data_IF_806632447523
#
_entry.id   IF_806632447523
#
_cell.length_a   1.000
_cell.length_b   1.000
_cell.length_c   1.000
_cell.angle_alpha   90.00
_cell.angle_beta   90.00
_cell.angle_gamma   90.00
#
_symmetry.space_group_name_H-M   'P 1'
#
loop_
_entity.id
_entity.type
_entity.pdbx_description
1 polymer ?
#
# COMPACT_ATOMS: atom_id res chain seq x y z
N UNK A 1 -8.99 -13.31 8.39
CA UNK A 1 -7.92 -13.66 9.45
C UNK A 1 -6.92 -14.73 8.12
N UNK A 2 -8.00 -16.09 8.12
CA UNK A 2 -7.07 -16.67 6.97
C UNK A 2 -6.89 -16.50 5.24
N UNK A 3 -7.73 -15.24 4.69
CA UNK A 3 -7.61 -14.81 3.45
C UNK A 3 -6.39 -13.94 3.41
N UNK A 4 -5.93 -13.08 4.79
CA UNK A 4 -5.25 -12.22 4.96
C UNK A 4 -3.74 -12.91 5.00
N UNK A 5 -3.77 -13.81 5.88
CA UNK A 5 -2.79 -14.48 6.68
C UNK A 5 -1.90 -15.36 4.88
N UNK A 6 -3.33 -15.90 3.63
CA UNK A 6 -3.01 -16.00 2.56
C UNK A 6 -2.26 -15.10 1.91
N UNK A 7 -2.57 -14.28 1.72
CA UNK A 7 -2.28 -12.82 0.92
C UNK A 7 -0.77 -12.36 1.15
N UNK A 8 -0.44 -12.80 2.08
CA UNK A 8 0.48 -12.65 2.87
C UNK A 8 1.79 -13.17 3.21
N UNK A 9 1.45 -14.60 2.15
CA UNK A 9 2.25 -15.67 2.47
C UNK A 9 2.96 -15.99 0.95
N UNK A 10 4.14 -17.05 0.95
CA UNK A 10 4.73 -16.89 -0.30
C UNK A 10 3.89 -17.95 -1.64
N UNK A 11 2.56 -17.92 -1.34
CA UNK A 11 1.65 -19.06 -2.18
C UNK A 11 1.13 -17.85 -3.12
N UNK A 12 0.74 -16.43 -2.70
CA UNK A 12 0.07 -16.03 -3.03
C UNK A 12 0.83 -15.40 -4.24
N UNK A 13 0.68 -15.13 -5.82
CA UNK A 13 1.56 -14.82 -6.92
C UNK A 13 2.21 -12.96 -6.45
N UNK A 14 1.43 -12.30 -6.21
CA UNK A 14 1.26 -11.16 -5.86
C UNK A 14 1.91 -10.48 -5.09
N UNK A 15 2.64 -11.22 -3.83
CA UNK A 15 3.31 -10.63 -2.68
C UNK A 15 4.77 -10.81 -3.01
N UNK A 16 5.51 -9.95 -2.59
CA UNK A 16 7.16 -9.98 -3.19
C UNK A 16 7.26 -10.20 -0.96
N UNK A 17 7.70 -11.39 -0.42
CA UNK A 17 8.17 -11.53 0.85
C UNK A 17 8.85 -10.63 1.15
N UNK A 18 10.22 -10.71 0.42
CA UNK A 18 11.61 -10.29 0.70
C UNK A 18 11.69 -8.54 0.19
N UNK A 19 10.69 -8.19 -0.47
CA UNK A 19 11.09 -6.93 -0.63
C UNK A 19 11.04 -5.80 0.23
N UNK A 20 11.98 -4.42 0.51
CA UNK A 20 11.41 -3.43 1.03
C UNK A 20 10.13 -2.92 1.89
N UNK A 21 9.42 -2.69 0.72
CA UNK A 21 7.94 -2.69 0.63
C UNK A 21 7.22 -3.88 0.16
N UNK A 22 6.80 -4.79 1.04
CA UNK A 22 6.19 -6.03 0.95
C UNK A 22 4.35 -5.82 1.09
N UNK A 23 4.07 -5.02 0.15
CA UNK A 23 2.60 -4.53 -0.07
C UNK A 23 2.05 -5.40 -1.21
N UNK A 24 1.20 -6.02 -1.50
CA UNK A 24 0.32 -6.34 -2.59
C UNK A 24 0.12 -6.12 -3.76
N UNK A 25 0.92 -6.46 -4.93
CA UNK A 25 0.82 -6.72 -6.11
C UNK A 25 -0.77 -6.79 -6.59
N UNK A 26 -1.30 -6.40 -7.87
CA UNK A 26 -2.13 -6.81 -8.53
C UNK A 26 -2.16 -8.19 -9.96
N UNK A 27 -3.23 -8.22 -10.89
CA UNK A 27 -2.90 -8.87 -12.38
C UNK A 27 -2.82 -7.60 -13.46
N UNK A 28 -2.80 -6.38 -12.90
CA UNK A 28 -2.90 -5.29 -13.83
C UNK A 28 -1.83 -4.79 -13.66
N UNK A 29 -0.78 -4.77 -12.48
CA UNK A 29 0.56 -4.58 -12.02
C UNK A 29 1.03 -5.55 -11.48
N UNK A 30 1.62 -6.44 -12.17
CA UNK A 30 2.04 -7.91 -11.47
C UNK A 30 3.49 -7.84 -10.58
N UNK A 31 3.99 -7.09 -10.71
CA UNK A 31 5.34 -6.91 -10.52
C UNK A 31 5.82 -5.17 -9.48
N UNK A 32 4.19 -4.87 -9.26
CA UNK A 32 4.62 -3.23 -8.57
C UNK A 32 3.37 -3.57 -7.49
N UNK A 33 3.48 -2.82 -6.22
CA UNK A 33 2.29 -2.76 -5.24
C UNK A 33 1.50 -1.62 -5.80
N UNK A 34 0.09 -1.92 -5.29
CA UNK A 34 -0.65 -0.86 -5.62
C UNK A 34 -0.88 -0.02 -4.23
N UNK A 35 -0.88 1.19 -5.25
CA UNK A 35 -1.09 2.76 -3.96
C UNK A 35 -2.70 2.44 -3.07
N UNK A 36 -3.55 1.88 -3.90
CA UNK A 36 -4.76 1.85 -3.52
C UNK A 36 -4.75 0.18 -2.84
N UNK A 37 -4.13 -0.81 -2.91
CA UNK A 37 -3.83 -1.70 -2.00
C UNK A 37 -3.60 -1.46 -0.70
N UNK A 38 -2.49 -0.47 -0.67
CA UNK A 38 -1.80 -0.01 0.53
C UNK A 38 -2.84 1.05 1.39
N UNK A 39 -3.65 1.62 0.94
CA UNK A 39 -4.85 2.39 1.70
C UNK A 39 -5.52 1.37 1.69
N UNK A 40 -5.92 -0.04 1.44
CA UNK A 40 -6.80 -0.89 1.44
C UNK A 40 -6.04 -1.46 3.31
N UNK A 41 -4.79 -1.62 3.10
CA UNK A 41 -3.93 -2.13 4.41
C UNK A 41 -3.88 -0.60 5.23
N UNK A 42 -3.41 0.23 5.07
CA UNK A 42 -3.94 1.07 6.12
C UNK A 42 -4.88 0.82 6.95
N UNK A 43 -5.89 0.63 6.44
CA UNK A 43 -7.88 0.67 7.01
C UNK A 43 -7.79 -0.26 7.60
N UNK A 44 -7.00 -1.61 7.42
CA UNK A 44 -7.21 -3.22 8.02
C UNK A 44 -6.30 -2.85 9.05
N UNK A 45 -7.16 -3.09 10.36
CA UNK A 45 -7.01 -3.40 12.02
C UNK A 45 -5.27 -4.19 11.49
N UNK A 46 -5.65 -5.39 11.11
CA UNK A 46 -4.61 -6.10 11.04
C UNK A 46 -3.07 -5.98 10.32
N UNK A 47 -3.07 -5.18 9.47
CA UNK A 47 -2.14 -4.67 8.83
C UNK A 47 -1.41 -3.04 9.04
N UNK A 48 -2.47 -2.09 9.30
CA UNK A 48 -2.28 -0.64 9.63
C UNK A 48 -0.84 -0.24 9.85
N UNK A 49 -0.31 -0.67 11.03
CA UNK A 49 0.69 -0.51 11.60
C UNK A 49 1.61 -0.74 10.45
N UNK A 50 2.37 -1.75 9.99
CA UNK A 50 3.18 -2.28 8.97
C UNK A 50 2.86 -1.55 7.99
N UNK A 51 1.45 -1.41 7.37
CA UNK A 51 1.35 -0.48 5.99
C UNK A 51 1.72 1.23 6.32
N UNK A 52 1.36 1.81 7.18
CA UNK A 52 2.03 3.38 7.86
C UNK A 52 3.55 3.21 7.34
N UNK A 53 4.16 1.96 8.15
CA UNK A 53 5.86 1.60 7.84
C UNK A 53 6.27 1.77 6.43
N UNK A 54 5.43 1.14 5.53
CA UNK A 54 5.50 1.00 4.49
C UNK A 54 5.41 2.48 3.53
N UNK A 55 4.22 2.84 3.94
CA UNK A 55 3.53 4.36 3.26
C UNK A 55 5.03 5.23 3.51
N UNK A 56 5.53 5.75 4.66
CA UNK A 56 6.80 6.16 4.87
C UNK A 56 8.07 5.83 4.00
N UNK A 57 8.47 4.80 3.14
CA UNK A 57 9.06 3.93 2.61
C UNK A 57 8.76 4.43 0.70
N UNK A 58 7.43 4.36 0.98
CA UNK A 58 6.78 4.88 -0.73
C UNK A 58 6.68 6.44 -0.85
N UNK A 59 7.80 7.24 -1.58
CA UNK A 59 7.44 8.52 -2.16
C UNK A 59 7.01 8.44 -3.27
N UNK A 60 6.54 7.80 -4.02
CA UNK A 60 5.43 7.62 -5.20
C UNK A 60 5.75 8.71 -5.82
N UNK A 61 4.88 9.92 -6.22
CA UNK A 61 4.58 10.98 -7.25
C UNK A 61 5.24 12.20 -6.21
N UNK A 62 6.15 11.89 -5.43
CA UNK A 62 6.43 13.01 -4.74
C UNK A 62 5.49 13.57 -3.56
N UNK A 63 5.34 12.33 -2.88
CA UNK A 63 4.50 12.37 -1.49
C UNK A 63 2.98 12.08 -2.65
N UNK A 64 2.70 12.39 -3.21
CA UNK A 64 1.61 11.76 -4.08
C UNK A 64 0.90 10.33 -4.22
N UNK A 65 0.21 9.65 -4.10
CA UNK A 65 -0.17 8.56 -4.29
C UNK A 65 -0.27 8.54 -5.88
N UNK A 66 0.51 7.26 -5.91
CA UNK A 66 0.24 6.81 -7.51
C UNK A 66 -0.38 5.36 -7.83
N UNK A 67 -0.98 4.98 -9.17
CA UNK A 67 -1.81 3.85 -9.09
C UNK A 67 -0.88 2.21 -8.86
N UNK A 68 0.53 2.41 -8.92
CA UNK A 68 1.64 1.82 -8.82
C UNK A 68 3.03 2.13 -8.30
N UNK A 69 4.14 1.37 -7.59
CA UNK A 69 4.88 2.13 -6.72
C UNK A 69 5.99 0.58 -7.08
N UNK A 70 7.00 1.05 -7.11
CA UNK A 70 7.84 -0.09 -7.08
C UNK A 70 8.70 -0.32 -5.68
N UNK A 71 8.31 -1.82 -5.41
CA UNK A 71 8.54 -2.45 -3.98
C UNK A 71 9.69 -2.13 -3.25
N UNK A 72 10.49 -1.88 -3.85
CA UNK A 72 12.05 -1.58 -3.03
C UNK A 72 12.56 -0.24 -3.09
N UNK A 73 12.41 0.44 -4.34
CA UNK A 73 12.89 2.17 -4.36
C UNK A 73 11.39 2.71 -3.54
N UNK A 74 10.28 2.58 -4.21
CA UNK A 74 9.52 3.15 -3.82
C UNK A 74 8.99 4.15 -4.53
N UNK A 75 9.69 4.29 -5.41
CA UNK A 75 9.25 5.10 -6.53
C UNK A 75 8.59 5.21 -7.63
N UNK A 76 6.96 6.21 -8.03
CA UNK A 76 5.89 5.60 -9.02
C UNK A 76 6.55 5.50 -9.98
N UNK A 77 5.55 3.92 -10.56
CA UNK A 77 5.48 3.01 -11.76
C UNK A 77 4.72 3.78 -12.53
N UNK A 78 3.82 3.78 -12.43
CA UNK A 78 1.87 4.09 -12.66
C UNK A 78 1.42 4.53 -12.25
N UNK A 79 0.41 6.26 -13.36
CA UNK A 79 -0.58 6.51 -12.73
C UNK A 79 -0.20 7.96 -11.63
N UNK A 80 1.05 8.62 -12.55
CA UNK A 80 1.54 9.91 -11.82
C UNK A 80 0.78 10.82 -12.06
N UNK A 81 -0.10 11.87 -10.83
CA UNK A 81 -1.43 12.49 -10.68
C UNK A 81 -2.40 12.42 -10.38
N UNK A 82 -2.28 11.04 -9.56
CA UNK A 82 -3.69 10.13 -9.39
C UNK A 82 -4.84 10.79 -8.25
N UNK A 83 -5.45 11.77 -8.42
CA UNK A 83 -6.48 12.66 -8.16
C UNK A 83 -7.64 11.79 -6.84
N UNK A 84 -7.90 10.74 -7.60
CA UNK A 84 -8.97 9.93 -6.85
C UNK A 84 -7.90 8.64 -5.75
N UNK A 85 -7.10 8.53 -6.05
CA UNK A 85 -5.94 7.57 -4.99
C UNK A 85 -5.46 8.55 -4.09
N UNK A 86 -5.18 9.84 -4.01
CA UNK A 86 -5.07 10.96 -3.04
C UNK A 86 -5.88 11.04 -1.90
N UNK A 87 -7.18 11.45 -2.65
CA UNK A 87 -8.28 11.33 -2.02
C UNK A 87 -8.87 10.36 -0.99
N UNK A 88 -8.59 8.99 -1.59
CA UNK A 88 -8.36 7.69 -0.55
C UNK A 88 -7.23 7.39 0.53
N UNK A 89 -6.20 7.76 0.36
CA UNK A 89 -5.03 8.03 1.13
C UNK A 89 -5.29 8.88 1.67
N UNK A 90 -6.09 10.09 1.70
CA UNK A 90 -6.12 11.13 2.64
C UNK A 90 -7.19 10.49 3.63
N UNK A 91 -7.80 10.17 3.14
CA UNK A 91 -9.18 9.68 4.21
C UNK A 91 -8.97 8.07 4.79
N UNK A 92 -8.28 7.40 4.59
CA UNK A 92 -6.90 6.49 5.10
C UNK A 92 -6.09 6.71 6.09
N UNK A 93 -6.12 8.10 6.19
CA UNK A 93 -4.67 8.43 6.96
C UNK A 93 -5.60 8.78 8.16
N UNK A 94 -6.75 9.98 7.92
CA UNK A 94 -7.68 10.67 8.77
C UNK A 94 -8.25 9.64 9.29
N UNK A 95 -8.74 8.51 8.98
CA UNK A 95 -9.68 7.59 9.36
C UNK A 95 -8.74 6.93 10.38
N UNK A 96 -7.59 6.43 10.61
CA UNK A 96 -6.64 5.64 11.24
C UNK A 96 -5.80 6.52 12.15
N UNK A 97 -5.10 7.51 12.13
CA UNK A 97 -4.51 8.66 12.79
C UNK A 97 -5.41 9.54 13.86
N UNK A 98 -6.67 10.13 12.92
CA UNK A 98 -7.35 10.91 13.90
C UNK A 98 -8.52 10.62 14.36
N UNK A 99 -9.35 9.46 13.34
CA UNK A 99 -10.40 9.51 13.77
C UNK A 99 -10.70 7.88 15.26
N UNK A 100 -10.00 7.26 14.49
CA UNK A 100 -9.55 5.97 15.69
C UNK A 100 -8.71 5.78 16.39
N UNK A 101 -7.55 7.19 16.07
CA UNK A 101 -6.52 7.11 17.39
C UNK A 101 -5.54 5.58 17.21
N UNK A 102 -5.18 5.29 16.24
CA UNK A 102 -4.72 3.80 16.37
C UNK A 102 -3.09 3.91 15.90
N UNK A 103 -2.60 4.86 16.31
CA UNK A 103 -1.17 5.19 16.61
C UNK A 103 -0.03 4.92 17.80
#
# INVERSE_FOLDING_TARGET
KNTIDYYYSSQYPYYFKNARINELAGDHHPNNPSGLGLCGSILNPLLSKKALEWLKKANMDYGLLAESFDKDSGEAKTGVGFASGCGYLAYSLYYVLIKEGRE
#
